data_IF_424432076535
#
_entry.id   IF_424432076535
#
_cell.length_a   1.000
_cell.length_b   1.000
_cell.length_c   1.000
_cell.angle_alpha   90.00
_cell.angle_beta   90.00
_cell.angle_gamma   90.00
#
_symmetry.space_group_name_H-M   'P 1'
#
loop_
_entity.id
_entity.type
_entity.pdbx_description
1 polymer ?
#
# COMPACT_ATOMS: atom_id res chain seq x y z
N UNK A 1 -68.73 14.12 -14.64
CA UNK A 1 -68.22 12.81 -14.83
C UNK A 1 -67.38 12.18 -15.35
N UNK A 2 -66.82 11.58 -14.95
CA UNK A 2 -65.22 11.07 -15.75
C UNK A 2 -64.33 11.29 -16.88
N UNK A 3 -62.98 11.11 -16.69
CA UNK A 3 -61.55 10.52 -16.28
C UNK A 3 -60.99 10.33 -16.27
N UNK A 4 -59.74 11.18 -15.85
CA UNK A 4 -58.18 10.65 -15.79
C UNK A 4 -58.16 9.98 -17.51
N UNK A 5 -57.26 10.46 -18.32
CA UNK A 5 -55.94 9.74 -19.09
C UNK A 5 -54.42 9.84 -18.54
N UNK A 6 -54.08 9.29 -18.28
CA UNK A 6 -52.40 9.71 -17.83
C UNK A 6 -51.74 9.75 -19.07
N UNK A 7 -50.77 10.43 -19.69
CA UNK A 7 -49.66 9.92 -20.56
C UNK A 7 -47.95 10.17 -20.02
N UNK A 8 -48.10 9.05 -19.77
CA UNK A 8 -46.36 8.69 -19.23
C UNK A 8 -45.65 8.60 -20.49
N UNK A 9 -44.89 10.00 -20.65
CA UNK A 9 -43.48 9.81 -21.67
C UNK A 9 -42.25 9.48 -21.37
N UNK A 10 -42.13 8.21 -21.94
CA UNK A 10 -41.65 7.05 -21.92
C UNK A 10 -40.27 7.54 -22.77
N UNK A 11 -38.91 7.59 -22.22
CA UNK A 11 -37.69 8.07 -22.16
C UNK A 11 -37.12 6.65 -22.62
N UNK A 12 -36.93 6.21 -23.56
CA UNK A 12 -36.20 4.87 -23.99
C UNK A 12 -35.31 4.90 -23.85
N UNK A 13 -34.05 5.43 -23.08
CA UNK A 13 -32.34 5.43 -23.54
C UNK A 13 -31.63 4.31 -23.80
N UNK A 14 -32.17 3.14 -24.62
CA UNK A 14 -30.80 1.96 -25.35
C UNK A 14 -30.03 2.87 -26.19
N UNK A 15 -28.22 2.56 -25.36
CA UNK A 15 -27.02 2.90 -25.94
C UNK A 15 -26.44 2.10 -25.39
N UNK A 16 -26.38 0.67 -25.39
CA UNK A 16 -25.34 0.01 -24.70
C UNK A 16 -23.93 0.39 -25.91
N UNK A 17 -23.20 0.81 -24.58
CA UNK A 17 -21.60 0.66 -25.30
C UNK A 17 -21.34 -0.13 -23.99
N UNK A 18 -20.27 -1.30 -24.70
CA UNK A 18 -19.65 -1.93 -24.05
C UNK A 18 -18.22 -1.84 -23.86
N UNK A 19 -17.68 -1.28 -22.77
CA UNK A 19 -16.21 -1.16 -21.94
C UNK A 19 -16.65 -1.41 -20.45
N UNK A 20 -15.64 -2.27 -19.91
CA UNK A 20 -15.39 -2.56 -18.86
C UNK A 20 -14.78 -1.19 -18.32
N UNK A 21 -15.55 -0.26 -17.57
CA UNK A 21 -15.30 1.10 -16.96
C UNK A 21 -14.34 0.30 -15.84
N UNK A 22 -13.01 0.55 -15.57
CA UNK A 22 -12.14 -0.12 -14.78
C UNK A 22 -12.05 1.07 -13.51
N UNK A 23 -12.79 0.12 -13.15
CA UNK A 23 -12.71 0.17 -11.53
C UNK A 23 -10.82 0.47 -11.02
N UNK A 24 -10.12 1.47 -11.04
CA UNK A 24 -8.81 1.19 -10.83
C UNK A 24 -8.62 0.86 -9.90
N UNK A 25 -8.26 -0.26 -9.56
CA UNK A 25 -8.18 -1.27 -8.69
C UNK A 25 -7.40 -0.43 -7.79
N UNK A 26 -8.12 -0.90 -6.06
CA UNK A 26 -7.99 0.14 -5.03
C UNK A 26 -6.45 -0.36 -4.08
N UNK A 27 -5.77 -0.25 -4.62
CA UNK A 27 -4.47 -0.88 -3.62
C UNK A 27 -4.63 -0.57 -2.30
N UNK A 28 -5.02 -1.19 -1.68
CA UNK A 28 -4.96 -1.42 -0.01
C UNK A 28 -4.17 -2.36 0.48
N UNK A 29 -2.53 -2.21 1.29
CA UNK A 29 -1.78 -3.21 1.65
C UNK A 29 -1.98 -3.70 2.66
N UNK A 30 -1.93 -4.85 2.85
CA UNK A 30 -2.24 -5.54 4.32
C UNK A 30 -0.39 -5.20 5.17
N UNK A 31 -0.24 -4.45 5.45
CA UNK A 31 1.16 -4.14 6.64
C UNK A 31 0.93 -5.19 7.80
N UNK A 32 0.07 -5.50 7.90
CA UNK A 32 0.02 -6.43 9.61
C UNK A 32 1.13 -7.60 9.44
N UNK A 33 2.06 -8.28 8.69
CA UNK A 33 2.56 -9.21 8.35
C UNK A 33 4.03 -8.71 8.79
N UNK A 34 4.71 -9.61 9.80
CA UNK A 34 6.29 -9.36 9.40
C UNK A 34 6.59 -9.27 7.69
N UNK A 35 7.84 -8.67 7.77
CA UNK A 35 8.91 -8.86 6.37
C UNK A 35 9.78 -8.75 6.44
N UNK A 36 10.40 -9.37 5.48
CA UNK A 36 11.93 -9.90 5.30
C UNK A 36 12.79 -9.27 3.86
N UNK A 37 13.56 -8.77 4.64
CA UNK A 37 14.63 -7.89 3.57
C UNK A 37 15.23 -8.65 2.83
N UNK A 38 16.33 -8.54 1.48
CA UNK A 38 17.30 -9.01 1.19
C UNK A 38 18.58 -8.41 2.28
N UNK A 39 18.67 -7.88 3.12
CA UNK A 39 19.77 -7.72 3.48
C UNK A 39 19.62 -8.56 5.63
N UNK A 40 18.89 -10.05 5.59
CA UNK A 40 18.85 -10.41 6.53
C UNK A 40 18.20 -10.02 7.61
N UNK A 41 17.49 -8.95 7.39
CA UNK A 41 16.71 -8.43 8.45
C UNK A 41 15.31 -8.22 8.52
N UNK A 42 14.25 -8.24 9.58
CA UNK A 42 12.92 -7.66 9.90
C UNK A 42 12.31 -6.46 9.59
N UNK A 43 11.29 -6.26 9.16
CA UNK A 43 10.37 -5.01 9.01
C UNK A 43 8.96 -5.42 9.80
N UNK A 44 8.59 -4.59 10.60
CA UNK A 44 7.26 -4.38 11.57
C UNK A 44 6.35 -3.10 11.16
N UNK A 45 5.31 -2.85 9.98
CA UNK A 45 4.73 -1.72 9.57
C UNK A 45 3.20 -1.84 10.44
N UNK A 46 3.64 -0.47 10.69
CA UNK A 46 2.11 -0.27 11.93
C UNK A 46 1.63 1.05 11.12
N UNK A 47 0.44 1.10 10.35
CA UNK A 47 -0.33 2.39 9.58
C UNK A 47 -1.18 2.63 10.59
N UNK A 48 -1.66 4.32 10.43
CA UNK A 48 -2.02 4.85 11.57
C UNK A 48 -3.40 4.61 11.27
N UNK A 49 -3.77 4.27 10.04
CA UNK A 49 -5.26 3.76 9.31
C UNK A 49 -5.31 3.03 8.88
N UNK A 50 -6.29 1.76 9.14
CA UNK A 50 -6.04 0.44 8.31
C UNK A 50 -6.87 0.59 7.14
N UNK A 51 -7.24 -0.41 6.12
CA UNK A 51 -8.05 -0.64 5.02
C UNK A 51 -8.23 0.81 4.42
N UNK A 52 -7.05 1.05 3.93
CA UNK A 52 -7.44 2.65 3.14
C UNK A 52 -6.26 2.66 1.97
N UNK A 53 -5.93 3.23 1.29
CA UNK A 53 -4.73 3.62 0.39
C UNK A 53 -3.96 4.26 0.54
N UNK A 54 -4.14 5.06 1.45
CA UNK A 54 -3.31 6.17 2.26
C UNK A 54 -3.10 6.34 3.76
N UNK A 55 -2.08 6.12 4.15
CA UNK A 55 -2.12 6.41 5.89
C UNK A 55 -0.52 6.98 6.00
N UNK A 56 -0.20 7.32 6.84
CA UNK A 56 1.06 7.12 7.61
C UNK A 56 1.20 6.36 8.55
N UNK A 57 2.27 5.84 8.60
CA UNK A 57 3.05 4.85 9.39
C UNK A 57 3.87 4.78 10.28
N UNK A 58 3.89 3.97 11.12
CA UNK A 58 5.28 3.78 12.12
C UNK A 58 6.11 2.66 11.79
N UNK A 59 6.93 2.39 12.25
CA UNK A 59 7.65 0.84 12.15
C UNK A 59 8.93 0.83 12.35
N UNK A 60 9.47 -0.41 12.51
CA UNK A 60 11.17 -1.18 13.25
C UNK A 60 11.47 -2.07 12.20
N UNK A 61 13.16 -1.80 11.84
CA UNK A 61 13.88 -2.93 11.48
C UNK A 61 13.96 -3.13 12.70
N UNK A 62 14.55 -4.95 12.93
CA UNK A 62 14.80 -5.44 13.86
C UNK A 62 16.47 -6.53 12.79
N UNK A 63 17.44 -6.31 13.23
CA UNK A 63 18.26 -7.42 13.13
C UNK A 63 18.72 -8.50 13.77
N UNK A 64 19.05 -9.89 13.16
CA UNK A 64 19.54 -11.32 14.34
C UNK A 64 19.66 -11.30 15.21
N UNK A 65 20.60 -10.00 15.33
CA UNK A 65 21.17 -9.64 16.63
C UNK A 65 20.73 -8.94 17.66
N UNK A 66 18.97 -8.71 17.70
CA UNK A 66 17.87 -7.95 18.01
C UNK A 66 17.87 -6.38 18.30
N UNK A 67 18.72 -5.91 17.73
CA UNK A 67 19.14 -4.65 17.40
C UNK A 67 17.61 -4.37 16.61
N UNK A 68 16.91 -3.07 17.29
CA UNK A 68 15.78 -2.43 16.68
C UNK A 68 16.04 -0.87 16.45
N UNK A 69 15.74 -0.96 15.53
CA UNK A 69 16.02 0.85 14.43
C UNK A 69 14.21 1.42 14.17
N UNK A 70 13.58 1.78 14.50
CA UNK A 70 12.68 3.04 14.73
C UNK A 70 13.28 3.81 13.48
N UNK A 71 11.65 3.67 12.77
CA UNK A 71 11.39 4.62 11.53
C UNK A 71 9.34 5.24 11.73
N UNK A 72 9.39 6.29 10.51
CA UNK A 72 8.43 7.24 10.19
C UNK A 72 8.73 7.32 8.73
N UNK A 73 6.36 6.90 8.26
CA UNK A 73 6.66 7.19 6.79
C UNK A 73 5.08 7.40 6.37
N UNK A 74 5.08 6.98 5.21
CA UNK A 74 4.08 6.99 4.92
C UNK A 74 3.24 6.12 3.81
N UNK A 75 2.41 5.69 3.41
CA UNK A 75 2.35 5.28 1.82
C UNK A 75 0.98 6.16 1.12
N UNK A 76 1.05 5.59 0.01
CA UNK A 76 -0.20 5.85 -0.80
C UNK A 76 -0.18 4.92 -2.26
N UNK A 77 -1.51 4.40 -2.30
CA UNK A 77 -1.40 3.41 -3.41
C UNK A 77 -0.32 2.65 -3.51
N UNK A 78 0.40 2.60 -4.48
CA UNK A 78 1.57 1.32 -4.51
C UNK A 78 2.96 2.06 -3.76
N UNK A 79 2.79 3.57 -3.91
CA UNK A 79 3.76 4.51 -2.97
C UNK A 79 4.01 4.29 -1.80
N UNK A 80 5.71 3.92 -1.47
CA UNK A 80 5.87 3.65 -0.28
C UNK A 80 6.82 4.71 0.73
N UNK A 81 7.38 5.55 1.40
CA UNK A 81 8.27 6.40 1.65
C UNK A 81 8.16 6.01 3.58
N UNK A 82 9.75 5.86 3.87
CA UNK A 82 9.77 5.66 5.30
C UNK A 82 11.45 6.39 5.70
N UNK A 83 11.71 6.93 6.77
CA UNK A 83 12.78 7.61 7.18
C UNK A 83 13.19 7.19 8.54
N UNK A 84 14.69 6.26 8.84
CA UNK A 84 14.92 5.58 10.06
C UNK A 84 15.67 7.18 11.00
N UNK A 85 14.80 7.00 12.65
CA UNK A 85 14.84 7.93 13.20
C UNK A 85 16.15 7.69 14.26
N UNK A 86 16.60 6.31 13.74
CA UNK A 86 17.62 5.94 14.77
C UNK A 86 18.59 4.39 14.26
N UNK A 87 19.89 4.67 14.56
CA UNK A 87 20.62 3.38 13.70
C UNK A 87 21.68 4.05 13.06
N UNK A 88 22.09 2.78 12.63
CA UNK A 88 23.29 3.30 11.44
C UNK A 88 22.90 3.77 10.15
N UNK A 89 21.50 4.01 9.85
CA UNK A 89 20.65 5.29 8.48
C UNK A 89 19.86 5.72 9.45
N UNK A 90 20.33 6.66 10.14
CA UNK A 90 19.41 7.78 11.04
C UNK A 90 19.34 8.86 10.07
N UNK A 91 18.16 9.13 9.63
CA UNK A 91 17.92 10.23 8.62
C UNK A 91 17.83 9.67 7.20
N UNK A 92 18.28 8.43 7.24
CA UNK A 92 18.16 7.53 5.68
C UNK A 92 16.88 7.82 5.35
N UNK A 93 16.39 8.34 4.13
CA UNK A 93 15.04 8.10 3.75
C UNK A 93 14.45 7.35 2.58
N UNK A 94 13.94 6.58 2.69
CA UNK A 94 13.94 5.38 1.55
C UNK A 94 12.66 5.87 0.79
N UNK A 95 12.27 5.51 -0.71
CA UNK A 95 11.47 5.87 -1.55
C UNK A 95 11.16 4.76 -2.12
N UNK A 96 10.08 4.13 -2.57
CA UNK A 96 9.73 3.34 -3.68
C UNK A 96 8.46 2.87 -3.93
N UNK A 97 8.37 1.83 -4.44
CA UNK A 97 6.96 1.51 -4.87
C UNK A 97 6.46 -0.47 -3.96
N UNK A 98 5.36 -0.91 -3.61
CA UNK A 98 4.68 -1.95 -3.62
C UNK A 98 4.77 -2.52 -5.22
N UNK A 99 5.49 -3.82 -5.17
CA UNK A 99 5.50 -4.34 -6.62
C UNK A 99 4.03 -5.06 -6.94
N UNK A 100 3.31 -4.41 -7.64
CA UNK A 100 1.96 -4.85 -8.45
C UNK A 100 2.26 -6.31 -8.87
N UNK A 101 0.78 -6.83 -8.49
CA UNK A 101 0.69 -8.39 -8.67
C UNK A 101 2.23 -9.87 -8.07
N UNK A 102 2.62 -9.25 -6.94
CA UNK A 102 3.86 -10.09 -6.20
C UNK A 102 2.97 -10.53 -5.34
N UNK A 103 3.19 -11.76 -4.93
CA UNK A 103 3.47 -13.02 -4.11
C UNK A 103 4.36 -13.71 -3.76
N UNK A 104 4.66 -14.04 -2.76
CA UNK A 104 3.80 -12.36 -1.69
C UNK A 104 4.41 -11.42 -1.85
N UNK A 105 3.98 -10.16 -1.79
CA UNK A 105 3.64 -9.24 -1.59
C UNK A 105 5.07 -8.44 -0.95
N UNK A 106 5.56 -7.37 -2.66
CA UNK A 106 7.11 -7.22 -1.99
C UNK A 106 7.23 -5.29 -2.45
N UNK A 107 8.17 -4.64 -1.67
CA UNK A 107 8.16 -3.81 -1.85
C UNK A 107 9.77 -3.21 -1.84
N UNK A 108 9.94 -2.65 -2.99
CA UNK A 108 11.71 -2.34 -3.37
C UNK A 108 11.42 -0.59 -3.37
N UNK A 109 12.33 -0.08 -2.22
CA UNK A 109 13.22 1.44 -2.06
C UNK A 109 14.23 1.66 -2.00
N UNK A 110 14.55 2.79 -2.71
CA UNK A 110 15.56 3.10 -2.99
C UNK A 110 16.14 4.35 -1.62
N UNK A 111 17.19 4.10 -0.78
CA UNK A 111 17.63 5.15 0.23
C UNK A 111 18.56 6.57 -0.09
N UNK A 112 18.47 7.77 0.80
CA UNK A 112 19.00 8.78 -0.05
C UNK A 112 20.43 8.64 0.01
N UNK A 113 20.69 7.56 0.95
CA UNK A 113 22.35 6.70 0.91
C UNK A 113 22.67 5.64 -0.40
N UNK A 114 21.58 5.93 -1.15
CA UNK A 114 22.01 5.34 -2.17
C UNK A 114 21.71 3.19 -2.26
N UNK A 115 21.62 3.25 -1.21
CA UNK A 115 21.28 1.78 -0.93
C UNK A 115 19.72 1.22 -1.62
N UNK A 116 19.53 0.23 -1.86
CA UNK A 116 18.53 -0.91 -2.16
C UNK A 116 17.88 -1.62 -1.28
N UNK A 117 16.74 -1.66 -1.03
CA UNK A 117 16.08 -2.58 0.29
C UNK A 117 14.84 -2.99 -0.88
N UNK A 118 15.02 -4.52 -0.68
CA UNK A 118 14.40 -5.63 -1.36
C UNK A 118 12.92 -5.88 -0.29
N UNK A 119 11.64 -5.52 0.51
CA UNK A 119 11.36 -6.45 1.59
C UNK A 119 10.18 -7.02 1.16
N UNK A 120 10.08 -8.03 1.35
CA UNK A 120 9.20 -9.36 1.24
C UNK A 120 8.57 -9.68 2.50
N UNK A 121 7.02 -9.84 1.78
CA UNK A 121 5.75 -10.07 3.00
C UNK A 121 6.15 -11.68 3.22
N UNK A 122 6.46 -11.62 4.56
CA UNK A 122 6.26 -13.61 5.06
C UNK A 122 5.06 -13.49 5.44
N UNK A 123 4.58 -14.54 4.62
CA UNK A 123 3.62 -15.51 4.51
C UNK A 123 3.62 -16.60 6.00
N UNK A 124 2.41 -16.65 6.96
CA UNK A 124 2.77 -17.20 8.18
C UNK A 124 2.06 -18.29 7.49
N UNK A 125 2.40 -19.58 7.20
CA UNK A 125 2.26 -21.20 7.00
C UNK A 125 2.02 -21.66 8.50
#
# INVERSE_FOLDING_TARGET
MKKLLTTLLVVISLISCSGDDGIADLFVPNLSNQWESNRDTFFFFTADERDVNESTLTGNEQNNLGDIHNFTGRFKDYDIEFTFLEGPEKEVKYTGKFIKDSNPLTIKVTGTNGKKLEITQRLNN
#
